data_IF_871764572739
#
_entry.id   IF_871764572739
#
_cell.length_a   1.000
_cell.length_b   1.000
_cell.length_c   1.000
_cell.angle_alpha   90.00
_cell.angle_beta   90.00
_cell.angle_gamma   90.00
#
_symmetry.space_group_name_H-M   'P 1'
#
loop_
_entity.id
_entity.type
_entity.pdbx_description
1 polymer ?
#
# COMPACT_ATOMS: atom_id res chain seq x y z
N UNK A 1 -41.55 -38.74 -10.45
CA UNK A 1 -40.04 -39.02 -10.78
C UNK A 1 -39.15 -37.57 -10.56
N UNK A 2 -38.56 -37.04 -10.38
CA UNK A 2 -37.44 -35.93 -10.35
C UNK A 2 -36.48 -35.84 -8.91
N UNK A 3 -35.23 -36.21 -8.73
CA UNK A 3 -34.75 -35.77 -7.81
C UNK A 3 -33.99 -34.49 -8.01
N UNK A 4 -33.91 -33.15 -7.21
CA UNK A 4 -33.58 -32.20 -7.56
C UNK A 4 -31.99 -32.28 -7.03
N UNK A 5 -31.08 -32.26 -7.56
CA UNK A 5 -29.54 -32.55 -7.24
C UNK A 5 -29.34 -31.19 -7.15
N UNK A 6 -28.92 -30.81 -5.90
CA UNK A 6 -28.48 -29.04 -5.02
C UNK A 6 -26.86 -29.48 -6.17
N UNK A 7 -25.89 -29.06 -6.68
CA UNK A 7 -24.49 -28.73 -6.60
C UNK A 7 -24.07 -27.68 -5.99
N UNK A 8 -23.71 -27.81 -4.81
CA UNK A 8 -23.43 -26.73 -3.89
C UNK A 8 -21.81 -26.71 -4.48
N UNK A 9 -21.29 -25.64 -5.27
CA UNK A 9 -19.98 -25.44 -5.54
C UNK A 9 -18.86 -24.47 -4.39
N UNK A 10 -18.66 -25.31 -3.91
CA UNK A 10 -17.16 -24.85 -2.83
C UNK A 10 -16.06 -24.70 -3.82
N UNK A 11 -16.38 -23.09 -3.59
CA UNK A 11 -15.39 -22.17 -4.51
C UNK A 11 -13.98 -22.03 -3.82
N UNK A 12 -13.06 -23.03 -4.10
CA UNK A 12 -11.56 -23.03 -3.67
C UNK A 12 -11.01 -21.62 -3.56
N UNK A 13 -11.09 -21.00 -2.70
CA UNK A 13 -10.13 -19.73 -3.03
C UNK A 13 -8.67 -19.97 -2.16
N UNK A 14 -8.26 -19.74 -3.76
CA UNK A 14 -6.75 -20.44 -3.43
C UNK A 14 -5.84 -19.33 -2.50
N UNK A 15 -5.19 -19.91 -1.60
CA UNK A 15 -4.62 -18.98 -0.37
C UNK A 15 -3.34 -18.44 -1.81
N UNK A 16 -3.94 -16.60 -1.74
CA UNK A 16 -2.58 -16.17 -2.24
C UNK A 16 -1.49 -16.43 -1.31
N UNK A 17 -0.63 -16.73 -1.87
CA UNK A 17 1.19 -16.40 -1.59
C UNK A 17 1.50 -15.41 -0.90
N UNK A 18 1.22 -14.85 0.55
CA UNK A 18 1.52 -14.40 1.47
C UNK A 18 3.10 -13.83 1.35
N UNK A 19 3.81 -14.91 1.01
CA UNK A 19 5.46 -14.23 1.12
C UNK A 19 5.97 -13.12 -0.28
N UNK A 20 6.20 -12.10 0.47
CA UNK A 20 7.16 -11.53 -0.29
C UNK A 20 8.19 -11.67 -1.94
N UNK A 21 7.98 -11.05 -2.39
CA UNK A 21 8.08 -11.21 -3.95
C UNK A 21 9.69 -10.68 -3.86
N UNK A 22 10.70 -11.29 -4.22
CA UNK A 22 11.97 -10.81 -4.66
C UNK A 22 12.42 -10.93 -6.10
N UNK A 23 13.23 -9.87 -6.43
CA UNK A 23 13.77 -10.47 -8.14
C UNK A 23 14.89 -9.05 -8.37
N UNK A 24 15.57 -9.55 -9.53
CA UNK A 24 16.63 -8.42 -9.63
C UNK A 24 16.09 -7.54 -10.43
N UNK A 25 15.98 -6.45 -10.21
CA UNK A 25 15.53 -5.20 -11.27
C UNK A 25 16.22 -4.92 -12.43
N UNK A 26 16.40 -5.16 -13.69
CA UNK A 26 17.28 -5.36 -14.69
C UNK A 26 17.38 -3.75 -15.00
N UNK A 27 16.57 -2.76 -15.05
CA UNK A 27 16.83 -1.46 -15.08
C UNK A 27 17.69 -0.82 -14.02
N UNK A 28 17.99 -0.94 -12.66
CA UNK A 28 18.36 -0.68 -11.52
C UNK A 28 19.82 -1.38 -11.36
N UNK A 29 20.18 -2.32 -11.41
CA UNK A 29 20.38 -3.55 -11.12
C UNK A 29 20.26 -3.80 -9.45
N UNK A 30 19.43 -3.27 -9.20
CA UNK A 30 19.19 -3.76 -7.50
C UNK A 30 18.17 -4.98 -6.96
N UNK A 31 18.70 -5.12 -6.41
CA UNK A 31 17.88 -6.51 -5.93
C UNK A 31 16.17 -6.25 -5.48
N UNK A 32 15.51 -5.81 -5.72
CA UNK A 32 14.34 -5.88 -4.99
C UNK A 32 13.29 -6.96 -4.01
N UNK A 33 12.96 -6.79 -3.10
CA UNK A 33 11.68 -7.55 -2.27
C UNK A 33 10.81 -6.82 -1.85
N UNK A 34 9.58 -6.83 -2.45
CA UNK A 34 8.34 -6.54 -2.33
C UNK A 34 7.33 -7.29 -1.57
N UNK A 35 6.50 -6.60 -0.74
CA UNK A 35 5.31 -6.95 -0.20
C UNK A 35 4.57 -7.43 -0.95
N UNK A 36 3.98 -8.90 -0.43
CA UNK A 36 2.68 -9.75 -1.06
C UNK A 36 1.87 -8.95 -1.61
N UNK A 37 1.00 -8.51 -0.71
CA UNK A 37 -0.43 -7.83 -0.82
C UNK A 37 -0.12 -6.05 0.08
N UNK A 38 -0.61 -5.01 -0.82
CA UNK A 38 -0.42 -3.79 -0.11
C UNK A 38 -1.32 -3.75 1.12
N UNK A 39 -0.98 -2.95 1.91
CA UNK A 39 -2.11 -1.73 2.95
C UNK A 39 -2.98 -1.00 2.27
N UNK A 40 -4.14 -0.83 1.98
CA UNK A 40 -5.23 -0.44 1.62
C UNK A 40 -6.49 0.69 2.24
N UNK A 41 -6.01 1.94 2.73
CA UNK A 41 -6.71 2.61 3.20
C UNK A 41 -7.91 3.60 2.67
N UNK A 42 -8.65 3.96 3.01
CA UNK A 42 -10.09 4.22 2.37
C UNK A 42 -10.70 5.61 2.75
N UNK A 43 -11.25 6.81 2.21
CA UNK A 43 -11.60 8.02 2.44
C UNK A 43 -13.09 7.98 2.11
N UNK A 44 -14.34 7.57 2.30
CA UNK A 44 -15.71 7.62 1.78
C UNK A 44 -16.22 9.31 1.60
N UNK A 45 -16.51 9.60 0.18
CA UNK A 45 -16.76 10.47 -0.10
C UNK A 45 -18.24 10.76 -0.75
N UNK A 46 -18.84 10.44 0.84
CA UNK A 46 -20.87 10.83 0.34
C UNK A 46 -21.24 11.81 -0.46
N UNK A 47 -20.77 13.10 -0.44
CA UNK A 47 -20.77 14.29 -0.97
C UNK A 47 -20.76 14.24 -2.14
N UNK A 48 -20.06 13.71 -2.91
CA UNK A 48 -19.54 12.99 -4.35
C UNK A 48 -20.46 12.29 -5.16
N UNK A 49 -21.23 11.33 -4.44
CA UNK A 49 -21.92 10.12 -5.30
C UNK A 49 -22.24 8.93 -3.94
N UNK A 50 -22.97 7.86 -3.93
CA UNK A 50 -22.96 6.91 -3.51
C UNK A 50 -22.26 5.93 -3.73
N UNK A 51 -21.31 5.75 -2.58
CA UNK A 51 -20.48 3.83 -2.96
C UNK A 51 -19.07 4.65 -3.05
N UNK A 52 -18.81 5.79 -3.40
CA UNK A 52 -17.35 6.28 -4.37
C UNK A 52 -16.57 6.67 -2.67
N UNK A 53 -15.29 6.57 -2.90
CA UNK A 53 -14.11 6.44 -1.82
C UNK A 53 -12.95 6.99 -2.45
N UNK A 54 -12.59 7.80 -1.61
CA UNK A 54 -10.57 7.85 -2.23
C UNK A 54 -9.94 6.62 -1.45
N UNK A 55 -8.77 6.75 -2.16
CA UNK A 55 -7.71 5.58 -1.38
C UNK A 55 -6.90 6.03 -1.37
N UNK A 56 -5.63 5.09 -0.34
CA UNK A 56 -4.18 5.55 0.06
C UNK A 56 -3.93 4.03 -0.66
N UNK A 57 -3.02 3.45 -1.24
CA UNK A 57 -2.59 2.15 -1.20
C UNK A 57 -1.15 2.15 -0.92
N UNK A 58 -0.77 1.37 0.08
CA UNK A 58 0.90 1.44 0.78
C UNK A 58 1.31 0.03 0.90
N UNK A 59 2.24 0.34 -0.17
CA UNK A 59 3.27 -1.01 -0.61
C UNK A 59 4.77 -0.67 0.21
N UNK A 60 5.21 -1.83 1.45
CA UNK A 60 6.45 -1.78 1.24
C UNK A 60 7.38 -2.48 0.45
N UNK A 61 8.74 -1.82 0.57
CA UNK A 61 10.13 -3.01 -0.56
C UNK A 61 11.06 -2.38 0.15
N UNK A 62 11.74 -3.45 0.11
CA UNK A 62 13.08 -3.29 0.30
C UNK A 62 14.13 -3.18 -1.01
N UNK A 63 15.15 -2.04 -1.20
CA UNK A 63 15.97 -2.25 -2.47
C UNK A 63 17.38 -2.29 -1.57
N UNK A 64 18.00 -3.64 -2.36
CA UNK A 64 19.33 -4.08 -1.97
C UNK A 64 20.36 -3.47 -2.82
N UNK A 65 21.05 -2.61 -2.83
CA UNK A 65 22.55 -2.22 -3.97
C UNK A 65 23.59 -2.75 -3.11
N UNK A 66 24.48 -3.63 -3.60
CA UNK A 66 25.48 -3.98 -3.41
C UNK A 66 25.40 -4.51 -1.98
N UNK A 67 24.95 -5.24 -1.60
CA UNK A 67 24.56 -5.32 0.26
C UNK A 67 24.64 -4.21 1.32
N UNK A 68 24.25 -3.35 0.43
CA UNK A 68 23.43 -1.94 1.10
C UNK A 68 21.83 -2.07 0.65
N UNK A 69 20.93 -2.63 2.01
CA UNK A 69 19.73 -2.57 1.70
C UNK A 69 18.92 -1.10 2.69
N UNK A 70 18.28 -0.93 1.58
CA UNK A 70 17.31 0.34 1.71
C UNK A 70 15.81 0.11 2.39
N UNK A 71 14.94 0.86 2.91
CA UNK A 71 13.45 0.28 2.90
C UNK A 71 12.55 1.69 2.88
N UNK A 72 11.69 1.13 1.73
CA UNK A 72 10.67 2.06 1.24
C UNK A 72 9.44 2.06 1.61
N UNK A 73 8.12 2.94 1.41
CA UNK A 73 7.06 2.80 1.38
C UNK A 73 6.82 3.15 0.15
N UNK A 74 5.60 2.64 -0.72
CA UNK A 74 5.05 3.37 -1.83
C UNK A 74 4.04 3.45 -1.80
N UNK A 75 3.77 4.75 -1.93
CA UNK A 75 2.03 4.84 -2.05
C UNK A 75 1.60 6.30 -2.86
N UNK A 76 0.23 5.44 -2.92
CA UNK A 76 -0.94 5.69 -4.54
C UNK A 76 -1.95 6.51 -3.69
N UNK A 77 -2.00 7.21 -4.31
CA UNK A 77 -3.66 7.98 -3.91
C UNK A 77 -4.17 8.36 -4.98
N UNK A 78 -5.42 7.50 -4.87
CA UNK A 78 -5.99 7.47 -6.31
C UNK A 78 -7.86 7.70 -5.56
N UNK A 79 -8.83 7.54 -6.91
CA UNK A 79 -10.16 7.36 -6.41
C UNK A 79 -11.02 6.88 -7.20
N UNK A 80 -11.72 6.26 -6.58
CA UNK A 80 -12.97 6.04 -7.89
C UNK A 80 -14.36 6.78 -7.82
N UNK A 81 -13.93 8.14 -7.41
CA UNK A 81 -15.15 9.21 -8.35
C UNK A 81 -15.08 9.37 -9.93
N UNK A 82 -15.94 9.90 -10.41
CA UNK A 82 -15.44 10.15 -11.95
C UNK A 82 -14.66 11.62 -11.83
N UNK A 83 -13.73 11.66 -12.50
CA UNK A 83 -12.92 12.70 -12.44
C UNK A 83 -13.67 14.04 -13.09
N UNK A 84 -14.93 13.56 -14.05
CA UNK A 84 -15.68 14.63 -13.97
C UNK A 84 -16.71 15.73 -13.49
N UNK A 85 -16.82 14.99 -12.20
CA UNK A 85 -17.52 15.49 -11.06
C UNK A 85 -17.42 15.57 -9.89
N UNK A 86 -15.39 15.24 -9.84
CA UNK A 86 -14.53 15.60 -9.18
C UNK A 86 -14.67 16.89 -8.89
N UNK A 87 -14.58 18.40 -8.06
CA UNK A 87 -14.18 19.21 -8.29
C UNK A 87 -12.73 19.74 -7.25
N UNK A 88 -12.70 18.76 -5.80
CA UNK A 88 -11.76 18.90 -5.24
C UNK A 88 -10.17 18.23 -5.95
N UNK A 89 -9.13 18.33 -5.32
CA UNK A 89 -7.68 18.22 -5.65
C UNK A 89 -7.69 16.86 -4.82
N UNK A 90 -6.82 15.95 -5.27
CA UNK A 90 -6.27 14.77 -4.84
C UNK A 90 -5.70 15.31 -3.65
N UNK A 91 -5.08 14.73 -2.22
CA UNK A 91 -4.84 14.65 -1.53
C UNK A 91 -3.08 15.38 -1.66
N UNK A 92 -2.44 16.12 -0.81
CA UNK A 92 -1.27 16.38 -0.59
C UNK A 92 -0.38 14.92 -0.60
N UNK A 93 0.44 14.68 -1.14
CA UNK A 93 1.53 13.42 -0.29
C UNK A 93 2.34 13.74 0.44
N UNK A 94 2.53 15.10 0.82
CA UNK A 94 3.14 15.54 2.18
C UNK A 94 2.70 17.23 2.67
N UNK A 95 1.97 17.05 4.11
CA UNK A 95 3.18 16.10 5.06
C UNK A 95 1.62 14.72 4.94
N UNK A 96 2.49 13.34 4.68
CA UNK A 96 1.57 12.75 5.13
C UNK A 96 2.03 11.78 6.49
N UNK A 97 0.88 11.29 7.47
CA UNK A 97 1.17 10.78 8.74
C UNK A 97 0.43 9.57 8.42
N UNK A 98 1.29 8.78 8.99
CA UNK A 98 0.47 7.06 9.78
C UNK A 98 0.55 7.44 10.73
N UNK A 99 -1.03 7.03 11.54
CA UNK A 99 -0.94 6.97 12.89
C UNK A 99 -1.05 4.80 13.04
N UNK A 100 -0.28 4.24 13.84
CA UNK A 100 -0.28 3.49 14.12
C UNK A 100 -0.55 2.76 15.11
N UNK A 101 -1.54 2.26 15.84
CA UNK A 101 -2.38 2.61 17.32
C UNK A 101 -2.08 3.97 17.80
N UNK A 102 -1.36 3.71 19.04
CA UNK A 102 -0.62 5.64 19.93
C UNK A 102 0.05 6.44 19.35
N UNK A 103 0.90 5.81 18.19
CA UNK A 103 1.77 6.29 17.87
C UNK A 103 1.90 6.69 16.45
N UNK A 104 1.98 8.15 16.70
CA UNK A 104 2.40 9.16 15.36
C UNK A 104 3.37 8.89 14.30
N UNK A 105 3.55 8.38 12.98
CA UNK A 105 4.80 8.10 12.17
C UNK A 105 4.76 9.50 11.09
N UNK A 106 5.19 9.94 10.94
CA UNK A 106 5.40 10.99 9.94
C UNK A 106 6.49 10.58 8.78
N UNK A 107 5.28 10.33 7.45
CA UNK A 107 6.14 9.61 6.34
C UNK A 107 7.11 10.99 5.56
N UNK A 108 8.40 10.98 5.76
CA UNK A 108 9.35 11.41 4.46
C UNK A 108 9.31 11.34 3.38
N UNK A 109 8.12 11.89 2.64
CA UNK A 109 8.61 12.04 1.11
C UNK A 109 9.82 12.09 0.46
N UNK A 110 10.08 10.76 -0.17
CA UNK A 110 11.61 11.10 -1.30
C UNK A 110 11.60 11.65 -2.88
N UNK A 111 10.34 11.18 -3.25
CA UNK A 111 10.41 11.76 -4.64
C UNK A 111 9.00 10.82 -4.86
N UNK A 112 8.53 11.11 -6.66
CA UNK A 112 7.70 10.98 -6.91
C UNK A 112 8.07 9.47 -8.17
N UNK A 113 8.46 9.01 -8.00
CA UNK A 113 9.25 7.89 -8.67
C UNK A 113 9.64 7.10 -8.09
N UNK A 114 9.71 5.70 -8.36
CA UNK A 114 9.70 4.24 -7.55
C UNK A 114 11.67 3.80 -8.45
N UNK A 115 12.15 4.94 -9.73
CA UNK A 115 12.55 4.49 -10.33
C UNK A 115 13.95 5.18 -9.59
N UNK A 116 13.72 6.63 -9.00
CA UNK A 116 15.00 7.06 -8.42
C UNK A 116 15.16 6.33 -7.08
N UNK A 117 14.13 5.56 -6.35
CA UNK A 117 14.58 4.87 -5.15
C UNK A 117 15.06 3.38 -5.50
N UNK A 118 15.24 3.54 -7.09
CA UNK A 118 15.69 1.83 -7.18
C UNK A 118 14.53 0.98 -7.51
N UNK A 119 13.49 0.96 -7.95
CA UNK A 119 12.68 0.04 -8.21
C UNK A 119 12.32 0.63 -10.10
N UNK A 120 12.88 -0.31 -11.35
CA UNK A 120 12.23 0.28 -12.44
C UNK A 120 10.59 -0.30 -12.91
N UNK A 121 10.43 -1.30 -11.99
CA UNK A 121 8.76 -1.60 -11.95
C UNK A 121 8.08 -1.08 -11.35
N UNK A 122 6.59 -0.63 -11.54
CA UNK A 122 5.64 -0.44 -10.57
C UNK A 122 5.54 -1.38 -9.74
N UNK A 123 5.40 -0.98 -8.54
CA UNK A 123 4.90 -1.52 -7.59
C UNK A 123 3.56 -1.96 -6.68
N UNK A 124 2.26 -2.83 -7.09
CA UNK A 124 0.87 -2.30 -6.45
C UNK A 124 -0.06 -1.57 -6.82
N UNK A 125 0.65 -0.82 -8.41
CA UNK A 125 -0.07 0.35 -8.58
C UNK A 125 -1.90 0.23 -8.80
N UNK A 126 -1.93 1.16 -8.46
CA UNK A 126 -3.87 0.89 -8.42
C UNK A 126 -4.27 0.20 -9.82
N UNK A 127 -4.93 -0.56 -9.91
CA UNK A 127 -5.56 -1.10 -11.79
C UNK A 127 -6.33 0.17 -11.93
N UNK A 128 -6.47 0.09 -13.00
CA UNK A 128 -7.20 1.15 -14.07
C UNK A 128 -7.19 2.06 -13.93
N UNK A 129 -5.71 3.09 -13.35
CA UNK A 129 -5.74 4.79 -13.37
C UNK A 129 -4.37 4.70 -13.34
N UNK A 130 -3.78 5.43 -14.27
CA UNK A 130 -2.54 5.51 -14.24
C UNK A 130 -2.13 6.42 -12.90
N UNK A 131 -1.19 6.04 -11.81
CA UNK A 131 -1.55 6.73 -10.62
C UNK A 131 0.22 7.02 -10.81
N UNK A 132 0.44 8.39 -10.63
CA UNK A 132 2.35 8.51 -9.62
C UNK A 132 1.73 8.49 -8.63
N UNK A 133 3.42 7.49 -8.57
CA UNK A 133 3.54 6.85 -6.83
C UNK A 133 4.40 8.06 -6.21
N UNK A 134 4.12 7.64 -5.15
CA UNK A 134 5.13 8.39 -3.78
C UNK A 134 5.96 7.81 -3.07
N UNK A 135 6.97 8.05 -3.17
CA UNK A 135 8.45 7.32 -1.97
C UNK A 135 8.20 7.72 -0.74
N UNK A 136 8.21 6.75 0.32
CA UNK A 136 8.62 7.43 1.52
C UNK A 136 9.85 6.34 1.74
N UNK A 137 10.91 7.38 2.58
CA UNK A 137 11.94 6.51 3.07
C UNK A 137 11.53 5.85 4.86
N UNK A 138 11.96 4.22 4.86
CA UNK A 138 11.87 4.01 6.14
C UNK A 138 12.66 3.42 6.59
N UNK A 139 12.25 2.92 7.41
CA UNK A 139 13.27 1.57 8.62
C UNK A 139 12.61 0.40 9.01
N UNK A 140 13.38 -1.11 9.06
CA UNK A 140 12.87 -2.38 9.14
C UNK A 140 12.28 -2.11 10.63
N UNK A 141 12.19 -1.65 11.31
CA UNK A 141 12.34 -0.93 12.92
C UNK A 141 10.55 -0.10 12.75
N UNK A 142 10.48 0.34 11.91
CA UNK A 142 9.01 0.80 11.59
C UNK A 142 8.07 0.38 10.80
N UNK A 143 8.27 -0.75 9.85
CA UNK A 143 7.62 -1.62 9.35
C UNK A 143 7.19 -2.46 10.26
N UNK A 144 8.12 -3.07 10.84
CA UNK A 144 7.86 -4.01 12.03
C UNK A 144 6.53 -3.41 13.11
N UNK A 145 7.18 -1.98 13.60
CA UNK A 145 5.52 -1.44 14.34
C UNK A 145 4.45 -1.61 13.32
N UNK A 146 4.14 -0.96 12.35
CA UNK A 146 3.19 -0.66 11.28
C UNK A 146 2.46 -2.30 11.05
N UNK A 147 3.32 -3.15 10.67
CA UNK A 147 3.12 -4.45 10.47
C UNK A 147 2.10 -5.17 11.90
N UNK A 148 2.46 -4.70 12.99
CA UNK A 148 1.99 -5.27 14.79
C UNK A 148 0.77 -4.61 14.95
N UNK A 149 0.57 -3.19 14.50
CA UNK A 149 -0.36 -2.29 14.86
C UNK A 149 -2.09 -2.84 14.53
N UNK A 150 -2.67 -2.29 15.72
CA UNK A 150 -4.20 -3.01 15.50
C UNK A 150 -4.68 -2.12 14.99
N UNK A 151 -4.41 -0.96 15.03
CA UNK A 151 -5.62 0.34 14.18
C UNK A 151 -4.44 0.81 13.70
N UNK A 152 -4.50 0.99 12.27
CA UNK A 152 -3.92 2.00 11.15
C UNK A 152 -4.77 3.38 10.05
N UNK A 153 -4.70 4.29 10.24
CA UNK A 153 -4.85 5.26 9.83
C UNK A 153 -4.03 6.47 8.77
N UNK A 154 -4.35 6.58 8.00
CA UNK A 154 -3.52 7.74 7.02
C UNK A 154 -4.09 8.79 7.42
N UNK A 155 -3.45 10.31 7.84
CA UNK A 155 -3.88 11.62 8.03
C UNK A 155 -2.95 12.23 6.98
N UNK A 156 -3.88 12.98 5.79
CA UNK A 156 -3.22 13.40 5.13
C UNK A 156 -3.99 15.03 4.64
N UNK A 157 -3.30 16.05 4.07
CA UNK A 157 -3.77 17.46 3.71
C UNK A 157 -4.50 17.06 2.48
N UNK A 158 -5.53 17.76 2.70
CA UNK A 158 -6.45 18.20 0.93
C UNK A 158 -6.93 19.67 1.61
N UNK A 159 -6.07 20.72 0.93
CA UNK A 159 -6.81 21.68 0.76
C UNK A 159 -6.20 22.68 1.95
N UNK A 160 -5.92 22.33 2.95
CA UNK A 160 -5.07 22.59 4.54
C UNK A 160 -6.24 22.02 5.38
N UNK A 161 -7.35 21.09 4.46
CA UNK A 161 -8.07 20.34 5.50
C UNK A 161 -7.19 18.85 6.04
N UNK A 162 -7.06 18.20 7.13
CA UNK A 162 -6.90 17.33 7.68
C UNK A 162 -7.70 16.17 6.94
N UNK A 163 -7.41 15.02 5.91
CA UNK A 163 -8.31 14.12 5.35
C UNK A 163 -7.96 12.16 6.11
N UNK A 164 -8.59 11.94 7.09
CA UNK A 164 -8.34 10.46 7.59
C UNK A 164 -9.01 9.23 6.83
N UNK A 165 -8.01 8.55 6.52
CA UNK A 165 -7.99 7.10 5.66
C UNK A 165 -8.22 6.02 6.57
N UNK A 166 -8.86 5.73 6.70
CA UNK A 166 -9.17 4.32 7.56
C UNK A 166 -8.67 3.01 6.45
N UNK A 167 -7.91 2.18 7.81
CA UNK A 167 -7.91 0.50 7.04
C UNK A 167 -8.61 0.21 6.39
N UNK A 168 -8.69 -0.23 5.37
CA UNK A 168 -10.05 -0.72 4.06
C UNK A 168 -9.58 -2.34 3.92
N UNK A 169 -8.30 -2.48 3.38
CA UNK A 169 -7.98 -3.99 3.01
C UNK A 169 -6.59 -3.77 4.16
N UNK A 170 -7.12 -4.66 5.21
CA UNK A 170 -5.91 -5.47 6.12
C UNK A 170 -5.43 -6.49 5.74
N UNK A 171 -3.98 -6.18 5.07
CA UNK A 171 -2.95 -7.29 4.37
C UNK A 171 -1.79 -7.07 5.99
N UNK A 172 -1.82 -6.75 6.87
CA UNK A 172 -1.00 -6.60 8.01
C UNK A 172 -0.29 -7.78 7.82
N UNK A 173 -0.75 -9.38 7.42
CA UNK A 173 -0.47 -10.36 7.48
C UNK A 173 0.92 -10.27 6.46
N UNK A 174 0.40 -10.06 5.20
CA UNK A 174 1.98 -9.86 4.24
C UNK A 174 2.72 -8.84 4.45
N UNK A 175 2.54 -7.88 5.27
CA UNK A 175 3.74 -6.86 5.64
C UNK A 175 4.12 -7.69 7.07
N UNK A 176 3.59 -8.23 7.91
CA UNK A 176 4.46 -9.41 8.46
C UNK A 176 5.73 -10.64 7.89
N UNK A 177 5.04 -10.92 7.44
CA UNK A 177 5.87 -11.94 6.07
C UNK A 177 7.12 -10.83 5.88
N UNK A 178 6.65 -9.66 5.39
CA UNK A 178 7.80 -8.77 4.69
C UNK A 178 8.72 -8.76 5.77
N UNK A 179 8.21 -8.07 6.98
CA UNK A 179 9.71 -8.31 7.91
C UNK A 179 9.87 -9.13 8.69
N UNK A 180 9.28 -10.22 8.87
CA UNK A 180 9.82 -11.80 9.04
C UNK A 180 11.17 -11.86 8.12
N UNK A 181 11.06 -12.60 6.67
CA UNK A 181 12.01 -12.51 6.07
C UNK A 181 12.84 -11.41 5.57
N UNK A 182 12.86 -10.47 5.92
CA UNK A 182 14.19 -8.93 5.95
C UNK A 182 14.68 -9.24 7.29
N UNK A 183 14.42 -9.45 7.98
CA UNK A 183 15.10 -10.07 9.60
C UNK A 183 15.73 -11.26 9.55
N UNK A 184 15.78 -11.89 8.36
CA UNK A 184 16.16 -13.40 8.20
C UNK A 184 16.18 -14.55 9.74
N UNK A 185 14.73 -14.46 10.23
CA UNK A 185 13.90 -15.24 11.04
C UNK A 185 13.21 -15.93 9.96
N UNK A 186 13.69 -17.55 9.81
CA UNK A 186 12.85 -18.40 9.14
C UNK A 186 12.35 -19.50 10.20
#
# INVERSE_FOLDING_TARGET
>A
MAVLFAALGTGVALAADKRPREYLDEETAATITVVAEPLVFACPRPELAANVRDYVTLAAAAVDRNGKVSYVLIGYFWSTVDPRVRSDAMPSPEPLVLQADDRRIELTLRGHSAHEAGIGMAVHAPPGTDVTPNVYGTDLATLRFIAEARHLTIVADSEGAALSYELWEDRSTALRAFVHHMSGED
#
